data_IF_907590362143
#
_entry.id   IF_907590362143
#
_cell.length_a   1.000
_cell.length_b   1.000
_cell.length_c   1.000
_cell.angle_alpha   90.00
_cell.angle_beta   90.00
_cell.angle_gamma   90.00
#
_symmetry.space_group_name_H-M   'P 1'
#
loop_
_entity.id
_entity.type
_entity.pdbx_description
1 polymer ?
#
# COMPACT_ATOMS: atom_id res chain seq x y z
N UNK A 1 -0.21 55.37 -11.07
CA UNK A 1 0.75 53.59 -9.93
C UNK A 1 -0.93 53.06 -9.24
N UNK A 2 -1.01 51.68 -9.56
CA UNK A 2 -2.25 51.11 -9.36
C UNK A 2 -1.73 50.83 -7.57
N UNK A 3 -2.45 51.32 -6.74
CA UNK A 3 -2.53 51.15 -5.30
C UNK A 3 -2.89 49.29 -4.63
N UNK A 4 -2.36 49.13 -3.65
CA UNK A 4 -2.38 47.85 -3.59
C UNK A 4 -3.59 47.71 -2.99
N UNK A 5 -4.66 48.29 -2.55
CA UNK A 5 -6.32 48.29 -1.88
C UNK A 5 -6.87 48.33 -3.17
N UNK A 6 -6.70 48.93 -4.56
CA UNK A 6 -7.25 48.61 -5.49
C UNK A 6 -7.09 47.50 -6.01
N UNK A 7 -5.76 47.18 -6.46
CA UNK A 7 -5.81 45.14 -6.51
C UNK A 7 -6.42 44.48 -5.88
N UNK A 8 -6.45 44.21 -4.50
CA UNK A 8 -7.08 43.40 -4.03
C UNK A 8 -8.60 43.67 -3.74
N UNK A 9 -9.14 44.87 -4.33
CA UNK A 9 -10.34 44.95 -4.72
C UNK A 9 -11.10 44.40 -6.06
N UNK A 10 -10.13 44.45 -7.33
CA UNK A 10 -10.39 44.23 -8.43
C UNK A 10 -9.89 42.67 -8.48
N UNK A 11 -9.54 42.06 -7.78
CA UNK A 11 -8.72 40.50 -7.73
C UNK A 11 -10.39 40.10 -6.91
N UNK A 12 -10.97 40.51 -6.21
CA UNK A 12 -11.87 40.03 -5.25
C UNK A 12 -13.41 39.66 -6.52
N UNK A 13 -13.34 40.85 -7.12
CA UNK A 13 -14.49 40.78 -7.97
C UNK A 13 -14.53 40.02 -9.47
N UNK A 14 -12.98 39.75 -9.98
CA UNK A 14 -12.74 38.69 -10.90
C UNK A 14 -12.96 37.28 -10.75
N UNK A 15 -12.81 37.13 -9.24
CA UNK A 15 -13.47 35.68 -8.58
C UNK A 15 -14.89 35.40 -8.34
N UNK A 16 -15.16 36.47 -8.37
CA UNK A 16 -17.13 36.31 -8.26
C UNK A 16 -17.81 36.28 -9.50
N UNK A 17 -17.37 36.46 -10.14
CA UNK A 17 -17.56 36.31 -12.12
C UNK A 17 -17.64 34.47 -11.98
N UNK A 18 -16.41 33.90 -11.71
CA UNK A 18 -16.38 32.59 -12.22
C UNK A 18 -16.73 31.20 -11.15
N UNK A 19 -17.49 31.85 -10.25
CA UNK A 19 -18.38 31.05 -9.11
C UNK A 19 -19.73 30.88 -9.95
N UNK A 20 -20.13 31.50 -11.29
CA UNK A 20 -21.83 31.64 -11.47
C UNK A 20 -21.72 30.49 -12.56
N UNK A 21 -20.41 29.91 -13.16
CA UNK A 21 -20.85 28.92 -13.97
C UNK A 21 -20.36 27.31 -13.75
N UNK A 22 -21.40 26.84 -13.15
CA UNK A 22 -21.15 25.41 -12.87
C UNK A 22 -20.81 24.42 -13.63
N UNK A 23 -19.77 25.29 -14.80
CA UNK A 23 -19.52 24.56 -16.21
C UNK A 23 -17.88 23.83 -16.29
N UNK A 24 -16.98 24.10 -15.23
CA UNK A 24 -16.15 22.87 -14.95
C UNK A 24 -15.93 22.36 -14.01
N UNK A 25 -16.14 21.25 -13.66
CA UNK A 25 -16.62 20.05 -13.32
C UNK A 25 -17.67 18.82 -13.22
N UNK A 26 -18.29 19.24 -13.75
CA UNK A 26 -18.99 17.61 -14.36
C UNK A 26 -17.65 16.56 -15.18
N UNK A 27 -17.17 16.41 -14.61
CA UNK A 27 -16.63 14.64 -15.07
C UNK A 27 -17.64 14.36 -15.22
N UNK A 28 -18.43 14.18 -16.74
CA UNK A 28 -19.20 13.70 -17.04
C UNK A 28 -18.67 11.83 -16.79
N UNK A 29 -20.13 11.45 -15.92
CA UNK A 29 -20.53 10.74 -15.70
C UNK A 29 -20.94 10.13 -17.29
N UNK A 30 -19.72 9.77 -17.87
CA UNK A 30 -20.13 9.00 -19.26
C UNK A 30 -21.03 7.57 -18.33
N UNK A 31 -21.96 7.59 -18.50
CA UNK A 31 -23.00 6.97 -18.39
C UNK A 31 -22.80 5.81 -19.04
N UNK A 32 -21.72 4.74 -18.78
CA UNK A 32 -21.38 3.56 -19.65
C UNK A 32 -22.65 2.94 -20.13
N UNK A 33 -22.73 2.53 -21.50
CA UNK A 33 -24.23 1.98 -21.63
C UNK A 33 -23.95 0.78 -21.38
N UNK A 34 -25.13 0.14 -20.96
CA UNK A 34 -25.48 -1.49 -20.87
C UNK A 34 -24.04 -2.60 -21.20
N UNK A 35 -23.50 -3.07 -20.46
CA UNK A 35 -22.05 -3.73 -20.46
C UNK A 35 -22.44 -4.90 -21.51
N UNK A 36 -21.60 -5.14 -22.26
CA UNK A 36 -21.89 -6.31 -23.10
C UNK A 36 -22.39 -7.82 -22.12
N UNK A 37 -23.34 -8.46 -22.83
CA UNK A 37 -23.56 -9.85 -22.00
C UNK A 37 -22.16 -10.18 -21.16
N UNK A 38 -21.09 -10.48 -22.32
CA UNK A 38 -20.11 -11.44 -21.69
C UNK A 38 -19.93 -10.57 -20.08
N UNK A 39 -19.60 -9.58 -20.08
CA UNK A 39 -19.17 -8.54 -18.76
C UNK A 39 -20.37 -8.38 -17.41
N UNK A 40 -21.70 -8.42 -18.04
CA UNK A 40 -22.92 -8.45 -17.10
C UNK A 40 -23.13 -9.48 -16.66
N UNK A 41 -22.51 -10.55 -17.53
CA UNK A 41 -22.63 -11.86 -16.73
C UNK A 41 -21.53 -12.36 -15.66
N UNK A 42 -20.82 -11.35 -15.50
CA UNK A 42 -19.25 -11.68 -14.43
C UNK A 42 -20.07 -12.28 -13.22
N UNK A 43 -19.59 -12.89 -12.32
CA UNK A 43 -19.62 -12.87 -10.91
C UNK A 43 -18.80 -12.47 -9.90
N UNK A 44 -19.51 -12.05 -9.40
CA UNK A 44 -17.92 -11.53 -8.15
C UNK A 44 -18.03 -12.80 -7.47
N UNK A 45 -16.38 -12.43 -7.26
CA UNK A 45 -15.43 -14.06 -6.37
C UNK A 45 -14.90 -13.01 -5.44
N UNK A 46 -15.49 -12.43 -4.55
CA UNK A 46 -14.90 -11.30 -3.97
C UNK A 46 -14.48 -11.93 -2.52
N UNK A 47 -15.89 -12.99 -2.26
CA UNK A 47 -16.05 -13.85 -0.26
C UNK A 47 -15.97 -15.65 -0.69
N UNK A 48 -14.57 -15.64 -2.29
CA UNK A 48 -14.63 -17.16 -1.97
C UNK A 48 -13.10 -17.55 -1.72
N UNK A 49 -12.02 -16.12 -1.51
CA UNK A 49 -10.85 -16.02 -0.97
C UNK A 49 -10.92 -15.57 0.28
N UNK A 50 -9.71 -16.51 1.01
CA UNK A 50 -9.72 -16.24 2.83
C UNK A 50 -8.27 -15.28 3.01
N UNK A 51 -8.44 -14.12 4.11
CA UNK A 51 -7.11 -13.66 4.12
C UNK A 51 -6.16 -14.68 4.75
N UNK A 52 -4.80 -14.66 4.80
CA UNK A 52 -3.78 -14.49 4.99
C UNK A 52 -4.00 -14.99 6.55
N UNK A 53 -3.91 -15.23 7.78
CA UNK A 53 -4.20 -15.16 9.33
C UNK A 53 -2.43 -14.54 10.02
N UNK A 54 -2.85 -13.88 11.02
CA UNK A 54 -1.98 -13.81 11.73
C UNK A 54 -0.83 -14.94 12.12
N UNK A 55 -2.09 -15.70 12.87
CA UNK A 55 -1.70 -17.06 13.29
C UNK A 55 -0.88 -18.41 12.12
N UNK A 56 -1.58 -17.73 10.71
CA UNK A 56 -0.65 -18.82 9.64
C UNK A 56 0.20 -18.47 9.24
N UNK A 57 0.70 -17.05 9.86
CA UNK A 57 2.01 -16.53 9.54
C UNK A 57 3.03 -16.92 10.50
N UNK A 58 2.54 -16.95 11.62
CA UNK A 58 3.24 -17.70 12.75
C UNK A 58 3.72 -19.06 12.62
N UNK A 59 2.95 -19.63 12.28
CA UNK A 59 3.11 -21.11 12.07
C UNK A 59 3.83 -21.24 10.63
N UNK A 60 4.16 -20.79 10.16
CA UNK A 60 5.06 -20.65 8.42
C UNK A 60 6.45 -20.04 9.25
N UNK A 61 6.60 -19.24 10.15
CA UNK A 61 7.60 -19.00 10.73
C UNK A 61 8.26 -20.01 11.70
N UNK A 62 7.57 -20.87 12.35
CA UNK A 62 7.86 -21.88 13.57
C UNK A 62 8.48 -23.15 12.50
N UNK A 63 7.87 -22.83 10.98
CA UNK A 63 8.14 -24.22 10.07
C UNK A 63 9.31 -23.72 9.84
N UNK A 64 9.61 -22.71 9.88
CA UNK A 64 10.95 -22.23 8.53
C UNK A 64 11.76 -22.18 9.71
N UNK A 65 11.63 -21.86 11.43
CA UNK A 65 12.95 -22.60 12.39
C UNK A 65 13.25 -24.14 12.26
N UNK A 66 12.19 -24.55 12.44
CA UNK A 66 12.26 -26.13 12.28
C UNK A 66 12.95 -27.00 11.29
N UNK A 67 13.02 -26.02 9.78
CA UNK A 67 13.50 -26.69 8.98
C UNK A 67 15.21 -26.00 9.11
N UNK A 68 15.43 -24.73 9.61
CA UNK A 68 16.77 -24.03 9.96
C UNK A 68 17.59 -25.25 11.19
N UNK A 69 16.79 -25.57 11.72
CA UNK A 69 17.29 -26.87 12.72
C UNK A 69 17.62 -27.73 12.24
N UNK A 70 17.24 -28.56 11.39
CA UNK A 70 17.32 -29.36 10.45
C UNK A 70 18.27 -29.39 9.21
N UNK A 71 18.83 -28.28 9.01
CA UNK A 71 19.47 -28.12 8.70
C UNK A 71 21.10 -27.35 8.45
N UNK A 72 20.86 -27.50 9.72
CA UNK A 72 22.11 -26.41 10.58
C UNK A 72 22.44 -25.12 10.13
N UNK A 73 21.45 -24.70 9.97
CA UNK A 73 20.86 -22.60 9.82
C UNK A 73 20.79 -22.31 11.16
N UNK A 74 21.79 -21.08 11.71
CA UNK A 74 21.18 -20.22 12.81
C UNK A 74 20.35 -19.39 12.39
N UNK A 75 19.92 -18.39 11.19
CA UNK A 75 19.53 -17.46 10.86
C UNK A 75 19.05 -17.25 9.42
N UNK A 76 17.57 -17.11 8.71
CA UNK A 76 17.87 -16.45 7.42
C UNK A 76 17.12 -14.78 7.59
N UNK A 77 17.56 -14.67 6.58
CA UNK A 77 17.55 -12.95 6.18
C UNK A 77 16.60 -12.70 5.21
N UNK A 78 15.48 -12.25 5.40
CA UNK A 78 14.64 -11.96 4.34
C UNK A 78 14.27 -10.63 3.92
N UNK A 79 14.70 -10.22 2.61
CA UNK A 79 14.55 -8.93 1.89
C UNK A 79 12.95 -8.92 1.44
N UNK A 80 13.14 -7.80 1.03
CA UNK A 80 12.15 -7.09 0.28
C UNK A 80 11.32 -7.86 -0.60
N UNK A 81 10.46 -8.35 -0.76
CA UNK A 81 9.75 -9.07 -2.04
C UNK A 81 8.84 -10.53 -1.41
N UNK A 82 8.53 -11.18 -2.01
CA UNK A 82 7.67 -12.35 -1.99
C UNK A 82 7.76 -13.01 -0.39
N UNK A 83 8.99 -13.73 -0.50
CA UNK A 83 9.39 -14.39 1.19
C UNK A 83 8.80 -13.39 2.41
N UNK A 84 9.56 -12.54 2.23
CA UNK A 84 9.25 -11.15 3.23
C UNK A 84 7.53 -11.43 3.28
N UNK A 85 6.63 -10.96 2.27
CA UNK A 85 5.15 -10.98 2.07
C UNK A 85 4.53 -12.65 3.07
N UNK A 86 5.60 -13.43 2.54
CA UNK A 86 4.86 -14.96 3.10
C UNK A 86 4.78 -14.61 4.31
N UNK A 87 6.02 -14.83 4.89
CA UNK A 87 6.29 -14.86 6.35
C UNK A 87 5.39 -13.77 7.47
N UNK A 88 5.31 -12.75 6.64
CA UNK A 88 4.99 -11.05 7.91
C UNK A 88 3.82 -10.65 6.93
N UNK A 89 3.50 -10.80 6.10
CA UNK A 89 2.41 -9.75 4.77
C UNK A 89 2.84 -8.62 4.41
N UNK A 90 4.25 -7.92 4.51
CA UNK A 90 4.54 -6.52 4.42
C UNK A 90 4.73 -6.93 2.76
N UNK A 91 4.22 -6.06 2.33
CA UNK A 91 3.90 -5.72 0.60
C UNK A 91 5.05 -4.76 0.50
N UNK A 92 6.45 -4.71 0.70
CA UNK A 92 7.31 -3.89 -0.08
C UNK A 92 8.03 -4.80 -0.97
N UNK A 93 8.45 -3.82 -1.73
CA UNK A 93 9.19 -4.06 -3.07
C UNK A 93 10.55 -3.43 -3.56
N UNK A 94 11.65 -3.57 -3.16
CA UNK A 94 12.83 -3.28 -4.14
C UNK A 94 13.10 -1.88 -3.60
N UNK A 95 14.40 -1.11 -4.21
CA UNK A 95 14.85 -0.13 -4.09
C UNK A 95 16.36 -0.41 -3.44
N UNK A 96 17.09 0.57 -3.19
CA UNK A 96 18.73 0.48 -2.68
C UNK A 96 18.56 0.23 -0.93
N UNK A 97 17.68 0.74 -0.48
CA UNK A 97 17.24 1.07 1.22
C UNK A 97 17.07 -0.63 1.31
N UNK A 98 18.09 -1.44 1.87
CA UNK A 98 17.70 -2.43 3.18
C UNK A 98 17.11 -2.34 4.15
N UNK A 99 15.70 -3.09 3.69
CA UNK A 99 14.57 -3.36 4.79
C UNK A 99 14.63 -4.68 4.30
N UNK A 100 15.25 -5.19 6.16
CA UNK A 100 14.77 -7.04 6.24
C UNK A 100 14.44 -7.60 7.31
N UNK A 101 13.59 -8.62 7.25
CA UNK A 101 13.08 -9.63 8.78
C UNK A 101 14.67 -10.40 9.07
N UNK A 102 14.94 -10.51 10.26
CA UNK A 102 16.29 -11.29 10.18
C UNK A 102 15.16 -12.36 10.96
N UNK A 103 15.42 -13.67 10.91
CA UNK A 103 14.81 -14.68 11.61
C UNK A 103 16.23 -15.76 12.14
N UNK A 104 16.25 -15.61 13.41
CA UNK A 104 16.77 -16.88 14.45
C UNK A 104 16.30 -18.19 14.41
N UNK A 105 17.31 -19.30 13.97
CA UNK A 105 16.55 -20.55 14.21
C UNK A 105 16.03 -20.67 15.96
N UNK A 106 16.19 -20.00 16.61
CA UNK A 106 15.52 -19.57 18.21
C UNK A 106 15.74 -18.62 18.64
N UNK A 107 14.40 -18.03 19.28
CA UNK A 107 14.13 -16.85 19.39
C UNK A 107 13.03 -15.97 18.40
N UNK A 108 13.17 -14.65 18.92
CA UNK A 108 12.10 -13.58 17.83
C UNK A 108 13.08 -13.16 16.78
N UNK A 109 12.07 -13.19 15.66
CA UNK A 109 12.27 -12.16 14.60
C UNK A 109 12.55 -11.03 15.00
N UNK A 110 13.18 -10.30 14.12
CA UNK A 110 13.35 -8.87 13.95
C UNK A 110 13.64 -7.88 12.87
N UNK A 111 13.57 -7.04 12.53
CA UNK A 111 13.28 -5.88 11.64
C UNK A 111 14.90 -5.08 11.42
N UNK A 112 15.13 -4.87 10.27
CA UNK A 112 17.12 -3.81 10.16
C UNK A 112 15.70 -2.88 8.93
N UNK A 113 16.00 -1.55 9.37
CA UNK A 113 15.01 -0.92 7.69
C UNK A 113 16.19 0.54 8.54
N UNK A 114 15.65 1.50 7.54
CA UNK A 114 16.24 2.63 8.02
C UNK A 114 15.24 3.16 8.87
N UNK A 115 15.84 4.62 9.82
CA UNK A 115 15.67 5.27 10.44
C UNK A 115 14.46 5.82 10.48
N UNK A 116 13.99 6.96 9.15
CA UNK A 116 13.60 7.37 8.75
C UNK A 116 11.96 6.96 8.27
N UNK A 117 12.47 5.16 8.19
CA UNK A 117 11.07 4.52 7.68
C UNK A 117 10.65 3.54 8.66
N UNK A 118 10.54 3.67 9.74
CA UNK A 118 10.64 3.23 10.79
C UNK A 118 9.16 3.23 11.43
N UNK A 119 8.39 4.67 11.35
CA UNK A 119 6.98 4.68 11.18
C UNK A 119 6.39 4.15 10.31
N UNK A 120 6.82 3.67 9.09
CA UNK A 120 6.25 2.44 7.73
C UNK A 120 6.48 1.05 8.06
N UNK A 121 7.24 0.86 9.18
CA UNK A 121 7.67 -0.53 9.67
C UNK A 121 6.90 -0.99 10.69
N UNK A 122 6.44 0.15 11.88
CA UNK A 122 5.80 -0.47 12.79
C UNK A 122 4.18 -0.31 12.35
#
# INVERSE_FOLDING_TARGET
MVSRRVFLQVSTVAAGVGLVAPSVAQAAEEKCGPLPAPIANLKSMSDQAKPITREERLQRQEKAQRLMQANNLDAILLMEGTSLNYFTGIRWWGGERLFVMVLPARGAAFYVCPAFEEGRAR
#
